data_IF_281896159852
#
_entry.id   IF_281896159852
#
_cell.length_a   1.000
_cell.length_b   1.000
_cell.length_c   1.000
_cell.angle_alpha   90.00
_cell.angle_beta   90.00
_cell.angle_gamma   90.00
#
_symmetry.space_group_name_H-M   'P 1'
#
loop_
_entity.id
_entity.type
_entity.pdbx_description
1 polymer ?
#
# COMPACT_ATOMS: atom_id res chain seq x y z
N UNK A 1 44.60 -11.52 -2.10
CA UNK A 1 43.06 -11.45 -3.00
C UNK A 1 42.40 -12.72 -3.44
N UNK A 2 42.67 -14.15 -2.77
CA UNK A 2 41.74 -15.40 -3.10
C UNK A 2 40.65 -15.26 -2.08
N UNK A 3 41.09 -14.50 -0.41
CA UNK A 3 40.02 -15.21 0.49
C UNK A 3 38.74 -14.01 -0.04
N UNK A 4 38.82 -13.00 -0.31
CA UNK A 4 38.00 -11.56 -0.81
C UNK A 4 36.95 -12.03 -2.01
N UNK A 5 37.72 -12.67 -2.89
CA UNK A 5 36.80 -13.69 -3.85
C UNK A 5 36.28 -14.60 -3.59
N UNK A 6 36.56 -15.43 -2.64
CA UNK A 6 36.12 -16.63 -2.19
C UNK A 6 34.57 -16.34 -1.11
N UNK A 7 34.95 -15.00 -0.49
CA UNK A 7 34.06 -14.70 0.43
C UNK A 7 32.75 -13.76 -0.15
N UNK A 8 33.12 -13.03 -1.18
CA UNK A 8 32.12 -12.71 -2.43
C UNK A 8 31.18 -13.90 -2.88
N UNK A 9 31.98 -14.86 -3.32
CA UNK A 9 31.38 -15.89 -3.88
C UNK A 9 30.42 -16.65 -3.21
N UNK A 10 30.26 -16.66 -1.99
CA UNK A 10 29.27 -17.05 -0.67
C UNK A 10 28.16 -15.96 -0.18
N UNK A 11 28.60 -14.91 -0.41
CA UNK A 11 27.47 -13.78 -0.39
C UNK A 11 26.52 -13.44 -1.76
N UNK A 12 27.20 -13.59 -2.80
CA UNK A 12 26.34 -13.49 -3.91
C UNK A 12 24.82 -13.66 -4.12
N UNK A 13 24.84 -15.41 -4.14
CA UNK A 13 23.69 -15.98 -3.63
C UNK A 13 22.60 -15.32 -3.06
N UNK A 14 23.18 -15.23 -1.74
CA UNK A 14 21.97 -14.92 -0.72
C UNK A 14 21.40 -13.42 -1.35
N UNK A 15 22.00 -12.29 -1.79
CA UNK A 15 21.51 -11.21 -1.84
C UNK A 15 20.52 -11.12 -2.93
N UNK A 16 20.58 -12.13 -3.87
CA UNK A 16 19.50 -12.56 -4.78
C UNK A 16 18.86 -13.16 -4.29
N UNK A 17 18.84 -13.87 -3.75
CA UNK A 17 18.03 -15.11 -2.91
C UNK A 17 16.80 -14.20 -1.70
N UNK A 18 17.27 -13.61 -0.56
CA UNK A 18 17.15 -12.74 0.15
C UNK A 18 15.97 -12.08 -1.04
N UNK A 19 16.17 -11.34 -2.03
CA UNK A 19 15.48 -10.54 -2.67
C UNK A 19 14.62 -10.97 -3.52
N UNK A 20 14.57 -12.10 -3.65
CA UNK A 20 13.58 -12.92 -4.39
C UNK A 20 12.39 -13.51 -2.98
N UNK A 21 12.60 -13.87 -1.86
CA UNK A 21 11.63 -14.25 -0.69
C UNK A 21 10.80 -12.73 -0.57
N UNK A 22 11.77 -11.55 -0.30
CA UNK A 22 10.97 -10.26 0.08
C UNK A 22 9.86 -10.29 -1.19
N UNK A 23 10.30 -10.12 -2.48
CA UNK A 23 9.83 -9.66 -4.04
C UNK A 23 8.63 -10.57 -4.09
N UNK A 24 8.56 -12.14 -3.51
CA UNK A 24 7.32 -13.10 -3.86
C UNK A 24 6.27 -12.44 -3.13
N UNK A 25 6.68 -12.34 -1.75
CA UNK A 25 5.19 -11.72 -0.20
C UNK A 25 4.90 -10.14 -1.14
N UNK A 26 6.13 -9.18 -1.62
CA UNK A 26 5.35 -7.67 -1.82
C UNK A 26 4.88 -8.23 -3.10
N UNK A 27 4.87 -8.56 -4.26
CA UNK A 27 4.23 -8.65 -5.67
C UNK A 27 3.11 -10.05 -5.25
N UNK A 28 2.96 -10.51 -4.41
CA UNK A 28 1.37 -11.02 -4.41
C UNK A 28 0.84 -10.44 -3.52
N UNK A 29 0.85 -9.52 -2.57
CA UNK A 29 0.29 -7.97 -1.97
C UNK A 29 -0.73 -7.40 -2.76
N UNK A 30 0.92 -7.21 -4.31
CA UNK A 30 0.12 -6.39 -5.03
C UNK A 30 -0.73 -6.83 -5.92
N UNK A 31 -0.64 -7.60 -6.36
CA UNK A 31 -1.78 -8.66 -7.27
C UNK A 31 -2.74 -8.68 -6.43
N UNK A 32 -2.46 -8.72 -5.16
CA UNK A 32 -4.19 -8.72 -4.52
C UNK A 32 -5.23 -7.04 -4.57
N UNK A 33 -4.40 -6.50 -4.31
CA UNK A 33 -4.69 -5.04 -4.43
C UNK A 33 -4.87 -4.36 -5.66
N UNK A 34 -4.64 -4.72 -6.37
CA UNK A 34 -4.52 -4.44 -8.22
C UNK A 34 -6.27 -4.61 -8.41
N UNK A 35 -6.57 -5.91 -7.71
CA UNK A 35 -7.59 -6.74 -8.26
C UNK A 35 -8.85 -5.83 -7.63
N UNK A 36 -8.30 -4.62 -6.93
CA UNK A 36 -9.46 -3.75 -6.18
C UNK A 36 -10.05 -2.41 -7.37
N UNK A 37 -8.67 -2.14 -8.36
CA UNK A 37 -8.97 -1.29 -9.08
C UNK A 37 -10.20 -1.31 -10.20
N UNK A 38 -10.14 -2.42 -10.37
CA UNK A 38 -11.31 -3.71 -11.60
C UNK A 38 -13.08 -2.78 -11.46
N UNK A 39 -13.63 -2.53 -9.79
CA UNK A 39 -14.36 -1.89 -9.63
C UNK A 39 -14.31 -0.49 -9.69
N UNK A 40 -13.25 0.40 -10.00
CA UNK A 40 -13.45 1.80 -10.46
C UNK A 40 -13.32 2.73 -12.10
N UNK A 41 -13.12 1.27 -12.85
CA UNK A 41 -13.11 1.30 -14.30
C UNK A 41 -13.70 2.40 -14.21
N UNK A 42 -15.38 2.43 -14.33
CA UNK A 42 -16.02 3.46 -14.22
C UNK A 42 -16.19 4.77 -14.28
N UNK A 43 -15.28 5.34 -13.05
CA UNK A 43 -14.87 6.27 -12.26
C UNK A 43 -12.72 6.60 -12.68
N UNK A 44 -12.95 7.13 -13.30
CA UNK A 44 -11.43 7.32 -13.84
C UNK A 44 -10.79 8.33 -12.53
N UNK A 45 -11.61 9.43 -12.21
CA UNK A 45 -11.19 10.39 -11.15
C UNK A 45 -10.56 9.63 -9.65
N UNK A 46 -11.00 8.03 -9.45
CA UNK A 46 -11.09 7.73 -8.49
C UNK A 46 -10.01 6.47 -8.43
N UNK A 47 -10.19 5.80 -9.66
CA UNK A 47 -9.20 5.03 -10.17
C UNK A 47 -7.84 5.37 -10.28
N UNK A 48 -7.72 6.79 -10.61
CA UNK A 48 -6.53 7.22 -10.89
C UNK A 48 -5.66 7.42 -9.74
N UNK A 49 -6.88 8.23 -8.65
CA UNK A 49 -6.08 8.26 -6.99
C UNK A 49 -5.70 6.99 -6.46
N UNK A 50 -6.58 6.17 -6.86
CA UNK A 50 -5.79 4.46 -6.31
C UNK A 50 -4.52 3.42 -6.89
N UNK A 51 -4.54 4.21 -8.12
CA UNK A 51 -3.42 3.91 -9.26
C UNK A 51 -2.06 4.57 -8.40
N UNK A 52 -2.27 5.73 -8.35
CA UNK A 52 -1.32 6.54 -8.27
C UNK A 52 -1.35 6.19 -6.30
N UNK A 53 -1.26 6.28 -5.35
CA UNK A 53 -1.66 5.59 -4.15
C UNK A 53 -0.70 4.57 -4.23
N UNK A 54 -1.44 3.37 -4.61
CA UNK A 54 -0.18 1.99 -4.70
C UNK A 54 0.96 2.00 -5.05
N UNK A 55 1.05 2.84 -6.47
CA UNK A 55 2.43 3.25 -7.04
C UNK A 55 3.34 3.43 -5.97
N UNK A 56 2.27 4.90 -4.98
CA UNK A 56 3.86 5.38 -4.18
C UNK A 56 3.62 4.81 -2.47
N UNK A 57 2.80 3.79 -2.40
CA UNK A 57 3.01 2.77 -0.98
C UNK A 57 3.41 1.75 -1.06
N UNK A 58 3.26 0.72 -2.29
CA UNK A 58 3.89 -0.65 -2.43
C UNK A 58 4.91 -0.28 -3.34
N UNK A 59 4.28 0.47 -4.71
CA UNK A 59 5.51 0.13 -5.48
C UNK A 59 7.05 0.59 -5.31
N UNK A 60 6.94 1.91 -4.65
CA UNK A 60 8.00 2.82 -5.03
C UNK A 60 9.00 2.22 -3.53
N UNK A 61 8.67 1.76 -2.46
CA UNK A 61 9.27 0.94 -1.68
C UNK A 61 9.60 -0.48 -2.22
N UNK A 62 9.22 -1.32 -2.83
CA UNK A 62 10.08 -2.57 -4.01
C UNK A 62 10.96 -1.86 -4.80
N UNK A 63 10.73 -1.23 -5.54
CA UNK A 63 11.77 -0.17 -6.77
C UNK A 63 13.07 0.10 -6.06
N UNK A 64 12.48 0.68 -4.71
CA UNK A 64 14.31 1.32 -3.83
C UNK A 64 14.64 0.09 -3.80
N UNK A 65 14.22 -1.00 -3.15
CA UNK A 65 14.65 -2.28 -2.27
C UNK A 65 15.41 -3.35 -4.00
N UNK A 66 14.56 -3.54 -4.82
CA UNK A 66 15.28 -4.03 -6.43
C UNK A 66 16.60 -3.13 -6.40
N UNK A 67 16.38 -1.85 -6.83
CA UNK A 67 17.63 -1.35 -7.14
C UNK A 67 18.93 -1.16 -6.47
N UNK A 68 18.78 -1.13 -4.81
CA UNK A 68 19.74 -1.72 -4.25
C UNK A 68 20.52 -2.83 -3.90
N UNK A 69 18.96 -3.22 -4.07
CA UNK A 69 19.86 -5.20 -4.28
C UNK A 69 20.39 -5.40 -5.27
N UNK A 70 20.05 -4.95 -6.49
CA UNK A 70 20.94 -5.15 -7.67
C UNK A 70 22.19 -4.19 -7.76
N UNK A 71 22.29 -3.13 -7.40
CA UNK A 71 23.64 -2.65 -7.01
C UNK A 71 24.46 -2.78 -6.40
N UNK A 72 24.08 -3.47 -5.33
CA UNK A 72 25.04 -4.60 -4.80
C UNK A 72 25.51 -5.87 -5.02
N UNK A 73 24.32 -6.39 -5.85
CA UNK A 73 25.37 -7.87 -6.60
C UNK A 73 25.96 -7.18 -7.48
N UNK A 74 25.67 -6.65 -8.44
CA UNK A 74 26.84 -5.35 -9.62
C UNK A 74 28.59 -5.65 -8.67
N UNK A 75 28.25 -4.68 -7.97
CA UNK A 75 29.41 -4.23 -7.27
C UNK A 75 29.95 -6.00 -6.72
N UNK A 76 29.27 -6.55 -5.87
CA UNK A 76 30.00 -7.85 -5.53
C UNK A 76 30.67 -8.53 -7.00
N UNK A 77 29.85 -8.77 -7.78
CA UNK A 77 30.24 -9.36 -9.25
C UNK A 77 31.84 -8.53 -9.80
N UNK A 78 31.84 -7.21 -8.94
CA UNK A 78 32.86 -6.27 -10.03
C UNK A 78 33.91 -6.48 -8.74
N UNK A 79 34.02 -7.36 -7.30
CA UNK A 79 34.86 -7.66 -6.56
C UNK A 79 35.09 -6.54 -5.97
N UNK A 80 34.02 -5.38 -5.20
CA UNK A 80 34.26 -4.61 -4.55
C UNK A 80 33.27 -4.76 -2.77
N UNK A 81 33.83 -4.33 -1.87
CA UNK A 81 33.42 -4.90 -0.68
C UNK A 81 32.34 -4.18 -0.67
N UNK A 82 31.13 -4.48 0.24
CA UNK A 82 30.09 -3.98 0.62
C UNK A 82 29.67 -3.96 2.20
N UNK A 83 29.58 -3.18 2.62
CA UNK A 83 29.15 -3.21 4.06
C UNK A 83 27.64 -3.86 4.19
N UNK A 84 27.18 -4.52 5.04
CA UNK A 84 26.00 -4.97 5.19
C UNK A 84 25.35 -4.23 6.42
N UNK A 85 25.28 -3.12 5.75
CA UNK A 85 24.20 -2.39 6.10
C UNK A 85 22.87 -2.95 6.44
N UNK A 86 21.73 -2.96 7.24
CA UNK A 86 20.61 -3.69 7.40
C UNK A 86 19.69 -3.04 6.34
N UNK A 87 19.37 -3.73 6.01
CA UNK A 87 18.55 -4.32 4.09
C UNK A 87 17.10 -3.50 4.18
N UNK A 88 16.78 -2.60 5.72
CA UNK A 88 14.92 -2.45 6.38
C UNK A 88 15.57 -0.86 6.20
N UNK A 89 14.25 -0.31 4.89
CA UNK A 89 14.32 0.99 4.78
C UNK A 89 14.74 1.45 3.83
N UNK A 90 15.52 1.21 2.74
CA UNK A 90 16.16 2.13 1.84
C UNK A 90 14.86 3.33 1.22
N UNK A 91 14.60 4.58 1.48
CA UNK A 91 14.51 5.35 0.89
C UNK A 91 15.66 6.38 -0.18
N UNK A 92 14.99 6.16 -1.26
CA UNK A 92 15.80 6.42 -2.15
C UNK A 92 15.05 8.00 -2.86
N UNK A 93 15.67 8.65 -3.04
CA UNK A 93 15.20 10.04 -4.34
C UNK A 93 15.33 9.52 -5.79
N UNK A 94 14.66 10.43 -6.03
CA UNK A 94 14.30 10.20 -7.81
C UNK A 94 15.60 9.76 -8.51
N UNK A 95 16.36 10.96 -8.21
CA UNK A 95 17.94 11.37 -8.75
C UNK A 95 18.88 9.99 -8.44
N UNK A 96 18.97 9.28 -7.01
CA UNK A 96 19.06 8.09 -6.92
C UNK A 96 19.23 6.69 -7.42
N UNK A 97 17.76 6.60 -7.55
CA UNK A 97 17.28 5.61 -8.37
C UNK A 97 17.93 6.19 -9.63
N UNK A 98 17.26 6.94 -10.02
CA UNK A 98 18.56 7.06 -11.17
C UNK A 98 19.78 6.64 -11.53
N UNK A 99 20.27 7.10 -10.83
CA UNK A 99 22.10 7.46 -10.80
C UNK A 99 22.01 5.40 -10.19
N UNK A 100 21.30 4.68 -9.96
CA UNK A 100 21.54 3.20 -9.55
C UNK A 100 21.47 2.50 -10.84
N UNK A 101 20.30 2.59 -11.20
CA UNK A 101 19.70 2.29 -12.90
C UNK A 101 20.45 2.40 -13.76
N UNK A 102 21.32 3.47 -13.72
CA UNK A 102 22.25 3.71 -15.09
C UNK A 102 23.62 2.82 -14.88
N UNK A 103 23.99 2.60 -13.59
CA UNK A 103 25.05 2.02 -13.17
C UNK A 103 24.94 0.18 -13.04
N UNK A 104 23.76 -0.58 -13.17
CA UNK A 104 23.57 -1.55 -13.76
C UNK A 104 24.00 -2.03 -15.49
N UNK A 105 24.82 -3.43 -15.64
CA UNK A 105 25.13 -3.80 -16.68
C UNK A 105 24.16 -4.02 -18.05
N UNK A 106 24.09 -3.77 -18.67
CA UNK A 106 23.63 -3.95 -20.23
C UNK A 106 22.25 -3.44 -20.04
N UNK A 107 21.09 -4.69 -20.76
CA UNK A 107 19.35 -4.19 -20.57
C UNK A 107 19.02 -4.50 -19.34
N UNK A 108 19.32 -4.65 -18.27
CA UNK A 108 19.44 -4.16 -17.16
C UNK A 108 18.91 -3.00 -16.59
N UNK A 109 20.18 -2.59 -17.08
CA UNK A 109 19.68 -0.65 -16.91
C UNK A 109 18.65 -0.41 -17.40
N UNK A 110 18.59 -0.28 -18.94
CA UNK A 110 17.47 0.11 -19.64
C UNK A 110 15.89 -0.51 -18.68
N UNK A 111 15.89 -1.69 -18.52
CA UNK A 111 14.52 -2.23 -17.80
C UNK A 111 14.48 -1.26 -15.84
N UNK A 112 15.55 -1.51 -15.41
CA UNK A 112 15.31 -0.79 -14.43
C UNK A 112 15.11 0.73 -14.64
N UNK A 113 15.65 1.97 -15.86
CA UNK A 113 14.83 3.16 -15.88
C UNK A 113 13.73 2.68 -16.73
N UNK A 114 13.06 1.77 -17.17
CA UNK A 114 11.41 2.11 -17.16
C UNK A 114 10.81 1.74 -16.21
N UNK A 115 11.05 0.45 -14.85
CA UNK A 115 10.68 0.59 -13.81
C UNK A 115 10.57 1.90 -13.28
N UNK A 116 11.17 2.84 -13.26
CA UNK A 116 11.45 4.00 -12.45
C UNK A 116 10.70 4.89 -13.40
N UNK A 117 10.38 5.24 -14.46
CA UNK A 117 9.38 5.82 -15.15
C UNK A 117 7.94 4.95 -15.14
N UNK A 118 7.63 3.59 -14.84
CA UNK A 118 6.79 3.25 -14.72
C UNK A 118 6.19 3.42 -13.22
N UNK A 119 6.82 3.28 -12.33
CA UNK A 119 6.39 4.41 -10.51
C UNK A 119 6.32 5.31 -10.68
N UNK A 120 7.04 6.71 -11.78
CA UNK A 120 6.24 7.60 -11.65
C UNK A 120 5.28 7.90 -12.53
N UNK A 121 4.42 7.42 -13.36
CA UNK A 121 3.60 6.80 -14.07
C UNK A 121 2.61 6.88 -12.94
N UNK A 122 1.03 7.21 -13.89
CA UNK A 122 -0.12 7.12 -13.20
C UNK A 122 -0.93 6.14 -13.31
N UNK A 123 -0.70 4.58 -13.49
CA UNK A 123 -1.04 3.16 -14.30
C UNK A 123 -0.12 2.22 -13.14
N UNK A 124 -0.81 1.20 -12.80
CA UNK A 124 0.04 0.41 -11.93
C UNK A 124 -0.04 -0.99 -12.42
N UNK A 125 -0.86 -1.42 -13.89
CA UNK A 125 -0.76 -2.64 -14.69
C UNK A 125 0.47 -2.00 -15.29
N UNK A 126 0.68 -0.97 -15.75
CA UNK A 126 1.92 -0.69 -16.40
C UNK A 126 3.07 -0.98 -15.82
N UNK A 127 2.98 -0.78 -14.25
CA UNK A 127 3.99 -0.62 -13.79
C UNK A 127 4.29 -2.36 -13.33
N UNK A 128 3.50 -3.13 -13.29
CA UNK A 128 3.27 -4.58 -12.43
C UNK A 128 3.93 -5.36 -14.22
N UNK A 129 4.23 -4.79 -15.26
CA UNK A 129 4.45 -5.53 -16.56
C UNK A 129 5.95 -5.15 -16.71
N UNK A 130 6.62 -3.57 -15.97
CA UNK A 130 7.72 -2.84 -15.99
C UNK A 130 8.74 -3.69 -15.23
N UNK A 131 8.28 -3.96 -14.09
CA UNK A 131 8.73 -4.81 -12.85
C UNK A 131 8.75 -6.00 -13.10
N UNK A 132 7.92 -6.69 -13.91
CA UNK A 132 8.14 -8.06 -14.44
C UNK A 132 9.47 -8.01 -15.21
N UNK A 133 9.62 -7.35 -16.11
CA UNK A 133 10.69 -7.45 -16.85
C UNK A 133 12.09 -7.16 -17.07
N UNK A 134 12.50 -6.26 -15.34
CA UNK A 134 13.01 -6.16 -14.62
C UNK A 134 13.69 -6.93 -14.33
N UNK A 135 12.84 -7.97 -13.05
CA UNK A 135 13.02 -8.81 -12.41
C UNK A 135 13.46 -10.14 -13.35
N UNK A 136 13.00 -10.47 -14.55
CA UNK A 136 13.59 -11.54 -15.37
C UNK A 136 14.57 -11.01 -16.37
N UNK A 137 14.82 -10.13 -16.44
CA UNK A 137 16.57 -9.78 -16.46
C UNK A 137 17.41 -9.81 -15.42
N UNK A 138 16.80 -10.00 -14.10
CA UNK A 138 18.33 -9.73 -13.38
C UNK A 138 17.70 -11.31 -12.81
N UNK A 139 17.03 -12.23 -13.41
CA UNK A 139 16.66 -14.40 -13.10
C UNK A 139 16.42 -14.03 -12.04
N UNK A 140 14.97 -13.27 -11.31
CA UNK A 140 14.06 -13.36 -10.26
C UNK A 140 12.63 -14.01 -11.08
N UNK A 141 11.80 -14.48 -10.50
CA UNK A 141 10.70 -15.16 -11.20
C UNK A 141 9.08 -14.54 -9.44
N UNK A 142 8.20 -13.93 -10.79
CA UNK A 142 7.19 -14.03 -9.57
C UNK A 142 6.16 -15.21 -9.55
N UNK A 143 5.92 -14.97 -8.10
CA UNK A 143 4.90 -16.02 -8.20
C UNK A 143 3.64 -15.25 -8.00
N UNK A 144 2.64 -15.75 -9.07
CA UNK A 144 1.42 -15.84 -9.34
C UNK A 144 0.27 -15.88 -8.51
N UNK A 145 -0.61 -14.98 -8.15
CA UNK A 145 -1.64 -15.38 -7.25
C UNK A 145 -2.75 -16.16 -8.01
N UNK A 146 -2.72 -16.89 -7.21
CA UNK A 146 -3.80 -18.01 -7.79
C UNK A 146 -5.13 -18.29 -7.05
N UNK A 147 -6.04 -18.64 -8.04
CA UNK A 147 -7.48 -18.26 -6.82
C UNK A 147 -7.61 -18.79 -5.50
N UNK A 148 -7.08 -20.32 -4.95
CA UNK A 148 -6.27 -20.90 -3.71
C UNK A 148 -6.11 -19.81 -2.72
N UNK A 149 -4.84 -19.38 -3.17
CA UNK A 149 -3.75 -18.55 -2.47
C UNK A 149 -4.64 -17.00 -2.25
N UNK A 150 -5.15 -16.69 -3.62
CA UNK A 150 -5.96 -15.39 -3.12
C UNK A 150 -7.18 -15.40 -1.91
N UNK A 151 -8.23 -16.45 -1.98
CA UNK A 151 -8.57 -16.78 -0.88
C UNK A 151 -8.51 -17.01 0.39
N UNK A 152 -7.40 -17.82 0.59
CA UNK A 152 -6.49 -17.58 1.35
C UNK A 152 -6.10 -16.24 2.55
N UNK A 153 -5.16 -15.29 1.53
CA UNK A 153 -5.02 -13.62 1.86
C UNK A 153 -6.31 -13.06 1.68
N UNK A 154 -7.16 -13.47 1.68
CA UNK A 154 -8.36 -12.63 1.49
C UNK A 154 -8.67 -12.72 3.49
N UNK A 155 -9.07 -14.31 3.51
CA UNK A 155 -9.74 -15.00 4.74
C UNK A 155 -8.27 -14.28 5.56
N UNK A 156 -7.30 -14.26 5.27
CA UNK A 156 -6.44 -13.46 6.60
C UNK A 156 -6.62 -12.29 6.53
N UNK A 157 -6.40 -11.34 5.27
CA UNK A 157 -6.73 -10.07 5.34
C UNK A 157 -8.64 -9.69 6.17
N UNK A 158 -9.37 -10.53 5.86
CA UNK A 158 -10.56 -9.65 6.71
C UNK A 158 -10.65 -10.47 8.30
N UNK A 159 -9.82 -11.57 8.51
CA UNK A 159 -9.50 -11.46 10.10
C UNK A 159 -8.99 -10.39 10.60
N UNK A 160 -7.53 -9.95 9.81
CA UNK A 160 -6.69 -8.73 10.44
C UNK A 160 -7.44 -7.85 10.78
N UNK A 161 -7.83 -7.24 9.46
CA UNK A 161 -8.93 -6.17 9.33
C UNK A 161 -10.22 -6.35 10.41
N UNK A 162 -10.91 -7.58 10.99
CA UNK A 162 -11.73 -7.29 11.94
C UNK A 162 -11.31 -7.53 13.44
N UNK A 163 -10.11 -7.69 13.42
CA UNK A 163 -9.04 -7.44 14.85
C UNK A 163 -9.28 -5.81 14.58
N UNK A 164 -8.00 -4.92 13.59
CA UNK A 164 -7.95 -3.85 13.83
C UNK A 164 -9.34 -3.15 14.06
N UNK A 165 -10.48 -3.22 13.49
CA UNK A 165 -11.48 -2.58 13.16
C UNK A 165 -11.71 -2.71 14.78
N UNK A 166 -11.69 -4.11 15.62
CA UNK A 166 -12.31 -4.17 16.99
C UNK A 166 -11.66 -3.56 17.79
N UNK A 167 -10.37 -3.59 18.12
CA UNK A 167 -9.29 -3.20 18.46
C UNK A 167 -8.86 -1.56 18.49
N UNK A 168 -9.20 -0.57 17.61
CA UNK A 168 -9.24 0.52 16.99
C UNK A 168 -9.67 1.38 18.11
N UNK A 169 -8.98 2.72 18.37
CA UNK A 169 -9.66 3.62 19.34
C UNK A 169 -9.12 4.85 18.93
N UNK A 170 -8.64 4.79 18.11
CA UNK A 170 -8.66 6.29 17.21
C UNK A 170 -9.54 6.63 16.02
N UNK A 171 -9.93 7.65 16.16
CA UNK A 171 -11.37 7.91 15.46
C UNK A 171 -11.17 7.94 13.94
N UNK A 172 -10.28 9.08 14.31
CA UNK A 172 -9.30 9.07 12.05
C UNK A 172 -9.53 7.93 11.76
N UNK A 173 -7.89 7.35 12.14
CA UNK A 173 -7.64 5.88 11.60
C UNK A 173 -8.52 4.79 11.63
N UNK A 174 -9.92 4.99 12.44
CA UNK A 174 -10.92 3.98 12.28
C UNK A 174 -11.18 3.93 11.06
N UNK A 175 -11.63 5.03 10.39
CA UNK A 175 -12.41 5.18 8.96
C UNK A 175 -12.05 4.55 8.30
N UNK A 176 -10.41 4.30 7.40
CA UNK A 176 -9.80 3.54 6.58
C UNK A 176 -10.50 2.31 6.43
N UNK A 177 -10.30 1.81 7.83
CA UNK A 177 -10.51 0.45 8.36
C UNK A 177 -11.25 0.18 8.19
N UNK A 178 -12.41 0.63 9.11
CA UNK A 178 -13.84 -0.09 8.53
C UNK A 178 -14.35 0.18 6.82
N UNK A 179 -13.96 1.26 6.50
CA UNK A 179 -14.34 1.28 5.09
C UNK A 179 -14.13 0.33 4.08
N UNK A 180 -12.34 -0.36 4.54
CA UNK A 180 -12.24 -1.39 3.82
C UNK A 180 -12.44 -2.70 4.14
N UNK A 181 -13.52 -2.75 5.50
CA UNK A 181 -13.71 -3.89 5.85
C UNK A 181 -14.70 -4.28 5.14
N UNK A 182 -15.88 -2.93 4.89
CA UNK A 182 -17.42 -3.07 4.41
C UNK A 182 -16.95 -3.32 2.69
N UNK A 183 -15.72 -2.81 2.24
CA UNK A 183 -15.23 -3.45 0.92
C UNK A 183 -15.13 -4.24 0.78
N UNK A 184 -14.03 -4.88 1.36
CA UNK A 184 -13.99 -6.41 1.50
C UNK A 184 -15.18 -7.82 1.32
N UNK A 185 -16.11 -6.84 2.22
CA UNK A 185 -17.44 -7.80 2.72
C UNK A 185 -18.48 -7.84 1.21
N UNK A 186 -18.25 -6.12 0.44
CA UNK A 186 -19.05 -6.10 -0.64
C UNK A 186 -18.71 -6.81 -1.84
N UNK A 187 -17.21 -6.60 -2.10
CA UNK A 187 -16.88 -6.97 -3.51
C UNK A 187 -15.53 -8.36 -3.28
N UNK A 188 -15.42 -8.44 -2.25
CA UNK A 188 -14.21 -9.53 -1.95
C UNK A 188 -13.06 -9.24 -2.15
N UNK A 189 -12.63 -7.98 -2.47
CA UNK A 189 -11.43 -7.72 -3.24
C UNK A 189 -11.08 -6.93 -1.86
N UNK A 190 -9.43 -6.64 -1.70
CA UNK A 190 -8.96 -6.06 -0.50
C UNK A 190 -8.39 -4.48 -1.24
N UNK A 191 -8.75 -3.57 -0.20
CA UNK A 191 -8.50 -2.32 -0.75
C UNK A 191 -7.31 -1.18 0.06
N UNK A 192 -6.69 -0.97 -0.39
CA UNK A 192 -6.18 0.32 0.30
C UNK A 192 -6.08 1.66 -0.31
N UNK A 193 -7.69 2.23 0.45
CA UNK A 193 -8.03 3.63 -0.07
C UNK A 193 -7.50 4.47 0.89
N UNK A 194 -6.19 5.28 0.01
CA UNK A 194 -6.17 6.69 0.51
C UNK A 194 -7.36 7.44 1.38
N UNK A 195 -6.73 8.94 2.36
CA UNK A 195 -8.37 9.62 2.48
C UNK A 195 -9.20 10.30 1.29
N UNK A 196 -8.40 10.50 0.52
CA UNK A 196 -9.00 11.08 -0.46
C UNK A 196 -9.52 10.50 -1.06
N UNK A 197 -9.78 9.23 -1.37
CA UNK A 197 -10.73 8.32 -2.28
C UNK A 197 -11.96 7.72 -1.22
N UNK A 198 -11.69 7.72 0.04
CA UNK A 198 -12.60 7.24 0.81
C UNK A 198 -14.15 7.48 0.89
N UNK A 199 -14.29 8.75 0.23
CA UNK A 199 -15.99 9.39 -0.41
C UNK A 199 -16.55 8.41 -1.29
N UNK A 200 -15.41 8.46 -2.24
CA UNK A 200 -15.83 7.86 -3.74
C UNK A 200 -16.45 6.39 -3.38
N UNK A 201 -15.02 5.26 -2.34
CA UNK A 201 -15.49 4.33 -2.13
C UNK A 201 -16.98 3.96 -1.32
N UNK A 202 -17.10 4.90 0.00
CA UNK A 202 -18.76 5.10 0.67
C UNK A 202 -19.50 4.98 -0.29
N UNK A 203 -19.95 5.89 -1.67
CA UNK A 203 -20.79 6.18 -2.79
C UNK A 203 -20.71 4.98 -2.89
N UNK A 204 -20.08 4.17 -3.86
CA UNK A 204 -19.87 3.35 -4.35
C UNK A 204 -20.33 1.97 -3.94
N UNK A 205 -20.36 2.12 -1.96
CA UNK A 205 -20.74 0.85 -1.04
C UNK A 205 -22.57 1.13 -0.89
N UNK A 206 -22.90 2.65 -1.40
CA UNK A 206 -24.52 2.38 -1.22
C UNK A 206 -25.16 1.29 -1.48
N UNK A 207 -25.02 1.05 -2.88
CA UNK A 207 -25.69 -0.04 -3.20
C UNK A 207 -25.71 -1.41 -2.84
N UNK A 208 -24.72 -1.73 -2.12
CA UNK A 208 -24.31 -2.90 -1.62
C UNK A 208 -24.74 -2.98 0.01
N UNK A 209 -25.02 -1.82 0.74
CA UNK A 209 -25.02 -1.65 2.01
C UNK A 209 -26.41 -1.26 2.51
N UNK A 210 -26.42 -2.15 3.86
CA UNK A 210 -27.96 -1.95 4.13
C UNK A 210 -28.03 -0.44 4.74
N UNK A 211 -29.16 0.60 4.55
CA UNK A 211 -29.16 1.95 4.41
C UNK A 211 -28.76 2.22 5.78
N UNK A 212 -29.26 1.39 6.93
CA UNK A 212 -28.92 2.19 7.97
C UNK A 212 -27.04 2.23 8.33
N UNK A 213 -26.12 1.00 8.05
CA UNK A 213 -25.00 1.15 7.58
C UNK A 213 -24.70 2.37 6.88
N UNK A 214 -25.36 2.50 5.60
CA UNK A 214 -24.45 3.66 4.86
C UNK A 214 -24.88 5.14 5.61
N UNK A 215 -25.98 5.25 5.96
CA UNK A 215 -26.45 6.61 6.86
C UNK A 215 -25.26 6.68 8.08
N UNK A 216 -25.41 5.68 8.62
CA UNK A 216 -24.26 6.02 10.21
C UNK A 216 -22.85 5.88 9.26
N UNK A 217 -21.79 5.65 8.10
CA UNK A 217 -20.68 5.43 7.54
C UNK A 217 -20.68 7.20 7.08
N UNK A 218 -21.66 7.78 6.39
CA UNK A 218 -21.86 8.75 5.55
C UNK A 218 -21.65 10.10 6.44
N UNK A 219 -22.15 9.62 7.74
CA UNK A 219 -22.59 10.61 9.19
C UNK A 219 -21.22 10.46 9.68
N UNK A 220 -20.36 9.66 9.82
CA UNK A 220 -18.69 9.37 10.17
C UNK A 220 -18.57 10.50 9.84
N UNK A 221 -18.06 9.86 8.03
CA UNK A 221 -16.66 10.59 7.31
C UNK A 221 -16.80 11.66 7.35
N UNK A 222 -18.35 12.23 7.27
CA UNK A 222 -18.45 13.81 7.29
C UNK A 222 -18.19 14.75 8.79
N UNK A 223 -18.15 13.82 9.72
CA UNK A 223 -17.86 14.39 10.94
C UNK A 223 -16.66 14.57 11.35
N UNK A 224 -15.69 13.29 10.44
CA UNK A 224 -14.18 13.29 10.49
C UNK A 224 -13.64 14.37 9.75
N UNK A 225 -14.23 14.46 8.55
CA UNK A 225 -13.81 15.59 7.98
C UNK A 225 -14.07 17.29 8.53
N UNK A 226 -14.94 16.63 9.10
CA UNK A 226 -15.40 18.85 9.87
C UNK A 226 -14.28 18.92 10.76
N UNK A 227 -13.98 17.55 11.37
CA UNK A 227 -12.93 17.47 13.03
C UNK A 227 -11.21 17.89 11.78
N UNK A 228 -11.09 17.23 11.02
CA UNK A 228 -9.61 17.73 10.52
C UNK A 228 -9.54 18.54 9.90
N UNK A 229 -11.11 19.77 9.26
CA UNK A 229 -10.65 20.66 8.68
C UNK A 229 -10.98 22.38 10.12
N UNK A 230 -11.50 21.72 10.97
CA UNK A 230 -11.08 22.55 12.40
C UNK A 230 -9.48 22.49 13.05
N UNK A 231 -8.66 21.45 12.62
CA UNK A 231 -7.44 20.92 12.90
C UNK A 231 -6.40 22.18 12.43
N UNK A 232 -6.92 21.62 11.07
CA UNK A 232 -6.18 22.24 10.04
C UNK A 232 -6.09 23.87 10.33
N UNK A 233 -7.26 24.28 10.70
CA UNK A 233 -8.00 25.65 11.00
C UNK A 233 -7.17 26.18 12.39
N UNK A 234 -7.08 25.40 13.77
CA UNK A 234 -6.94 25.90 14.75
C UNK A 234 -5.25 26.15 14.35
N UNK A 235 -4.50 25.87 13.66
CA UNK A 235 -3.00 25.92 13.64
C UNK A 235 -2.41 27.50 13.56
N UNK A 236 -3.58 28.14 13.05
CA UNK A 236 -3.03 29.93 12.90
C UNK A 236 -3.47 31.06 13.66
N UNK A 237 -5.05 30.25 14.76
CA UNK A 237 -5.33 31.61 16.07
C UNK A 237 -6.04 30.47 17.17
N UNK A 238 -5.45 30.92 18.42
CA UNK A 238 -5.72 30.15 19.64
C UNK A 238 -7.30 30.86 19.65
N UNK A 239 -8.22 30.66 19.34
CA UNK A 239 -9.64 30.62 20.31
C UNK A 239 -10.09 29.37 20.35
N UNK A 240 -10.39 29.82 21.78
CA UNK A 240 -11.25 28.72 22.83
C UNK A 240 -12.57 27.97 22.66
N UNK A 241 -13.48 28.69 21.53
CA UNK A 241 -14.23 28.09 20.64
C UNK A 241 -14.61 27.28 19.44
N UNK A 242 -12.86 27.21 18.96
CA UNK A 242 -12.68 25.87 18.19
C UNK A 242 -12.22 24.77 18.86
N UNK A 243 -11.41 24.75 19.74
CA UNK A 243 -11.24 24.16 20.47
C UNK A 243 -12.54 22.93 21.23
N UNK A 244 -13.57 23.60 21.90
CA UNK A 244 -14.55 23.29 22.31
C UNK A 244 -15.24 22.00 21.18
N UNK A 245 -15.37 22.89 20.14
CA UNK A 245 -15.85 22.62 18.69
C UNK A 245 -15.15 20.95 18.51
N UNK A 246 -13.69 20.84 18.44
CA UNK A 246 -12.89 19.79 17.88
C UNK A 246 -13.67 18.72 19.33
N UNK A 247 -13.47 19.28 20.32
CA UNK A 247 -13.74 18.00 21.23
C UNK A 247 -15.37 17.32 20.67
N UNK A 248 -15.76 18.21 20.86
CA UNK A 248 -17.29 18.08 20.39
C UNK A 248 -17.71 16.81 19.33
N UNK A 249 -16.50 16.98 18.47
CA UNK A 249 -16.88 16.37 17.44
C UNK A 249 -15.92 15.01 17.51
N UNK A 250 -15.02 15.11 18.14
CA UNK A 250 -13.82 13.98 18.83
C UNK A 250 -14.94 13.33 19.44
N UNK A 251 -15.66 13.25 20.59
CA UNK A 251 -16.75 12.88 21.55
C UNK A 251 -17.73 12.23 20.61
N UNK A 252 -18.74 13.13 20.10
CA UNK A 252 -19.58 11.94 19.13
C UNK A 252 -19.32 11.30 17.83
N UNK A 253 -17.74 11.22 17.42
CA UNK A 253 -17.25 10.30 16.71
C UNK A 253 -17.48 9.11 17.68
N UNK A 254 -16.19 9.33 19.20
CA UNK A 254 -16.42 7.77 20.08
C UNK A 254 -16.90 7.50 20.57
N UNK A 255 -17.89 8.72 21.45
CA UNK A 255 -18.78 7.72 21.82
C UNK A 255 -19.98 7.00 21.02
N UNK A 256 -20.33 7.70 20.25
CA UNK A 256 -21.87 7.38 19.29
C UNK A 256 -21.62 6.73 18.27
N UNK A 257 -20.93 7.62 16.91
CA UNK A 257 -20.68 7.12 15.69
C UNK A 257 -20.20 5.07 15.41
N UNK A 258 -18.66 5.58 16.27
CA UNK A 258 -17.60 4.53 16.39
C UNK A 258 -18.33 2.71 16.89
N UNK A 259 -18.86 2.80 18.54
CA UNK A 259 -19.63 2.03 18.27
C UNK A 259 -20.96 1.26 17.98
N UNK A 260 -21.63 2.41 16.95
CA UNK A 260 -22.56 1.84 16.09
C UNK A 260 -22.21 1.42 15.30
N UNK A 261 -21.13 2.10 14.48
CA UNK A 261 -20.30 1.66 13.06
C UNK A 261 -19.26 0.69 13.22
N UNK A 262 -18.87 -0.10 14.48
CA UNK A 262 -18.42 -1.22 14.39
C UNK A 262 -19.41 -2.48 14.73
N UNK A 263 -20.39 -2.85 15.34
CA UNK A 263 -21.75 -3.22 15.82
C UNK A 263 -22.06 -3.41 14.65
N UNK A 264 -22.21 -2.74 13.61
CA UNK A 264 -23.03 -2.56 11.79
C UNK A 264 -21.31 -3.65 11.43
N UNK A 265 -20.81 -3.16 11.46
CA UNK A 265 -19.56 -3.72 10.14
C UNK A 265 -19.17 -4.96 10.78
N UNK A 266 -19.18 -5.49 11.97
CA UNK A 266 -18.97 -6.66 12.72
C UNK A 266 -20.16 -7.16 12.33
N UNK A 267 -21.10 -6.43 12.73
CA UNK A 267 -22.70 -7.68 11.97
C UNK A 267 -22.79 -7.87 11.36
N UNK A 268 -22.49 -7.75 10.21
CA UNK A 268 -22.99 -7.95 8.28
C UNK A 268 -21.97 -9.14 8.25
N UNK A 269 -21.08 -9.62 8.86
CA UNK A 269 -20.72 -11.43 8.81
C UNK A 269 -21.08 -12.51 9.14
N UNK A 270 -22.32 -12.40 9.63
CA UNK A 270 -23.15 -13.56 10.61
C UNK A 270 -24.13 -14.31 9.38
N UNK A 271 -24.22 -14.11 8.20
CA UNK A 271 -25.46 -14.03 6.78
C UNK A 271 -24.35 -15.49 6.42
#
# INVERSE_FOLDING_TARGET
>A
MNTMLSENAERKPRVLHNLQKQLDEAVLDMQLYEKALDVFEDDPATAGILHDHLLRTMATPVVNKILFSLDKDNKLKNGMEFEDSEEQDVQLSSTERTFLAKNLPGQLSSKAQALIEAVEGKRFDSFMDALRDAAEESGLLFKKLDEGLERSMLRSYHKDLTAQVSSETDPVSFLPKVVALLFLQAYNKALQAPESAVRAVITLLKDKLPASTFKVLTEYHGTTVKLLALQDAATGDEDDCTSDRMLEKQEDLEERLMPELKSLALGTGKK
#
